data_IF_430563928573
#
_entry.id   IF_430563928573
#
_cell.length_a   1.000
_cell.length_b   1.000
_cell.length_c   1.000
_cell.angle_alpha   90.00
_cell.angle_beta   90.00
_cell.angle_gamma   90.00
#
_symmetry.space_group_name_H-M   'P 1'
#
loop_
_entity.id
_entity.type
_entity.pdbx_description
1 polymer ?
#
# COMPACT_ATOMS: atom_id res chain seq x y z
N UNK A 1 3.96 -63.22 -35.92
CA UNK A 1 2.69 -62.57 -35.73
C UNK A 1 3.14 -60.96 -35.86
N UNK A 2 2.44 -60.64 -36.44
CA UNK A 2 2.59 -59.06 -36.85
C UNK A 2 2.22 -57.91 -35.73
N UNK A 3 2.95 -57.61 -35.13
CA UNK A 3 2.37 -56.12 -34.23
C UNK A 3 1.59 -54.93 -34.62
N UNK A 4 0.34 -55.45 -34.50
CA UNK A 4 -0.48 -54.45 -34.23
C UNK A 4 0.01 -53.49 -33.54
N UNK A 5 0.89 -52.29 -34.30
CA UNK A 5 0.63 -51.10 -33.59
C UNK A 5 -0.13 -50.28 -33.78
N UNK A 6 -0.91 -49.99 -32.64
CA UNK A 6 -2.17 -49.18 -32.63
C UNK A 6 -1.69 -47.68 -32.28
N UNK A 7 -2.59 -47.22 -33.07
CA UNK A 7 -2.80 -45.70 -32.67
C UNK A 7 -1.95 -44.72 -31.53
N UNK A 8 -3.08 -45.78 -30.92
CA UNK A 8 -2.82 -45.07 -29.03
C UNK A 8 -1.30 -45.53 -29.10
N UNK A 9 -0.32 -46.08 -29.41
CA UNK A 9 0.96 -46.38 -28.83
C UNK A 9 1.86 -45.31 -30.06
N UNK A 10 1.41 -44.79 -31.28
CA UNK A 10 1.90 -43.58 -31.48
C UNK A 10 2.02 -42.50 -30.93
N UNK A 11 0.49 -42.73 -30.40
CA UNK A 11 0.45 -40.74 -29.87
C UNK A 11 1.42 -41.23 -28.46
N UNK A 12 1.64 -42.34 -27.97
CA UNK A 12 2.29 -42.44 -26.26
C UNK A 12 3.24 -42.24 -27.03
N UNK A 13 3.91 -42.80 -27.80
CA UNK A 13 5.79 -42.13 -28.30
C UNK A 13 5.60 -40.65 -28.29
N UNK A 14 4.34 -40.35 -29.31
CA UNK A 14 4.97 -38.51 -29.31
C UNK A 14 4.45 -37.89 -28.29
N UNK A 15 3.93 -38.13 -27.29
CA UNK A 15 3.66 -37.48 -26.08
C UNK A 15 5.13 -37.51 -25.01
N UNK A 16 5.76 -38.72 -24.92
CA UNK A 16 7.30 -38.90 -24.41
C UNK A 16 8.22 -38.61 -25.67
N UNK A 17 8.19 -38.38 -26.76
CA UNK A 17 8.97 -37.37 -27.33
C UNK A 17 8.79 -35.94 -26.87
N UNK A 18 7.58 -35.46 -26.92
CA UNK A 18 7.34 -34.14 -26.42
C UNK A 18 7.90 -33.50 -24.73
N UNK A 19 7.50 -34.46 -23.82
CA UNK A 19 7.62 -34.29 -22.61
C UNK A 19 9.70 -34.33 -22.24
N UNK A 20 9.99 -35.10 -22.98
CA UNK A 20 11.53 -35.33 -22.88
C UNK A 20 12.36 -33.78 -24.03
N UNK A 21 11.88 -33.85 -25.23
CA UNK A 21 12.19 -32.65 -25.72
C UNK A 21 11.64 -31.01 -25.41
N UNK A 22 10.99 -31.08 -24.35
CA UNK A 22 10.74 -29.82 -23.87
C UNK A 22 11.84 -29.79 -22.95
N UNK A 23 12.33 -28.21 -23.10
CA UNK A 23 13.28 -27.70 -22.38
C UNK A 23 12.90 -27.93 -20.94
N UNK A 24 14.64 -28.23 -19.91
CA UNK A 24 13.98 -27.69 -18.23
C UNK A 24 13.60 -26.91 -18.33
N UNK A 25 12.54 -26.49 -17.25
CA UNK A 25 11.38 -25.06 -17.30
C UNK A 25 12.45 -24.67 -16.23
N UNK A 26 14.30 -23.78 -16.25
CA UNK A 26 14.45 -23.56 -15.73
C UNK A 26 14.79 -22.23 -14.92
N UNK A 27 13.45 -21.81 -14.08
CA UNK A 27 12.70 -20.79 -14.24
C UNK A 27 13.97 -19.56 -13.47
N UNK A 28 14.43 -18.86 -14.70
CA UNK A 28 15.56 -17.78 -14.08
C UNK A 28 14.58 -16.87 -13.27
N UNK A 29 15.19 -16.53 -12.32
CA UNK A 29 15.00 -16.07 -11.13
C UNK A 29 15.62 -14.54 -11.68
N UNK A 30 15.12 -13.71 -12.22
CA UNK A 30 16.72 -12.43 -13.39
C UNK A 30 16.79 -11.67 -11.68
N UNK A 31 16.02 -11.21 -10.71
CA UNK A 31 16.11 -10.80 -9.69
C UNK A 31 15.84 -11.79 -8.53
N UNK A 32 16.77 -11.52 -7.56
CA UNK A 32 16.48 -12.06 -6.19
C UNK A 32 15.67 -11.34 -5.25
N UNK A 33 14.58 -12.06 -4.84
CA UNK A 33 14.02 -11.24 -3.81
C UNK A 33 15.19 -11.12 -2.43
N UNK A 34 14.96 -9.44 -2.30
CA UNK A 34 16.10 -9.25 -1.31
C UNK A 34 15.86 -9.96 0.20
N UNK A 35 16.64 -10.33 0.69
CA UNK A 35 16.64 -10.93 2.05
C UNK A 35 15.97 -10.33 3.04
N UNK A 36 15.26 -10.50 3.59
CA UNK A 36 13.96 -9.64 4.87
C UNK A 36 15.00 -9.35 5.83
N UNK A 37 15.38 -8.18 6.66
CA UNK A 37 16.66 -8.05 7.32
C UNK A 37 15.67 -8.79 8.86
N UNK A 38 16.61 -8.73 9.62
CA UNK A 38 16.24 -10.17 10.91
C UNK A 38 14.99 -9.24 11.76
N UNK A 39 15.14 -7.86 12.26
CA UNK A 39 13.97 -6.97 13.04
C UNK A 39 12.92 -6.94 12.24
N UNK A 40 12.54 -6.82 10.92
CA UNK A 40 11.72 -6.61 9.91
C UNK A 40 10.76 -8.40 10.38
N UNK A 41 11.36 -8.92 10.08
CA UNK A 41 11.41 -10.30 10.06
C UNK A 41 10.47 -10.84 11.46
N UNK A 42 10.80 -10.40 12.65
CA UNK A 42 10.10 -10.49 13.99
C UNK A 42 9.32 -9.68 13.58
N UNK A 43 9.10 -8.45 13.45
CA UNK A 43 7.81 -7.41 13.69
C UNK A 43 7.10 -8.22 12.38
N UNK A 44 7.27 -8.68 11.29
CA UNK A 44 6.23 -9.60 10.66
C UNK A 44 5.55 -10.57 11.51
N UNK A 45 6.63 -11.41 11.80
CA UNK A 45 5.62 -12.43 12.18
C UNK A 45 5.03 -12.10 13.53
N UNK A 46 5.28 -10.68 14.69
CA UNK A 46 4.69 -10.25 15.67
C UNK A 46 2.29 -10.42 14.74
N UNK A 47 3.48 -8.97 13.63
CA UNK A 47 1.67 -8.55 13.02
C UNK A 47 0.77 -9.86 12.42
N UNK A 48 1.78 -11.18 11.80
CA UNK A 48 0.88 -12.26 11.15
C UNK A 48 0.18 -13.09 12.64
N UNK A 49 0.95 -13.16 13.77
CA UNK A 49 0.62 -13.62 15.08
C UNK A 49 -0.83 -13.26 15.12
N UNK A 50 -1.17 -11.79 15.54
CA UNK A 50 -2.06 -11.08 15.69
C UNK A 50 -3.23 -10.90 15.04
N UNK A 51 -2.77 -11.34 13.79
CA UNK A 51 -3.85 -11.47 12.42
C UNK A 51 -4.16 -13.44 12.53
N UNK A 52 -3.41 -13.98 12.88
CA UNK A 52 -3.71 -15.26 13.40
C UNK A 52 -4.78 -15.22 14.30
N UNK A 53 -4.63 -14.79 15.41
CA UNK A 53 -5.53 -14.92 16.57
C UNK A 53 -7.05 -13.67 16.55
N UNK A 54 -6.84 -12.88 15.23
CA UNK A 54 -7.57 -11.80 15.00
C UNK A 54 -7.52 -11.52 13.74
N UNK A 55 -8.35 -12.19 12.77
CA UNK A 55 -8.30 -11.87 11.44
C UNK A 55 -8.71 -10.82 11.07
N UNK A 56 -9.76 -9.58 11.82
CA UNK A 56 -10.35 -8.40 11.64
C UNK A 56 -9.81 -7.49 12.19
N UNK A 57 -8.27 -7.73 13.00
CA UNK A 57 -7.78 -6.48 13.41
C UNK A 57 -6.84 -5.90 12.57
N UNK A 58 -7.88 -4.34 12.05
CA UNK A 58 -7.78 -3.84 10.98
C UNK A 58 -6.29 -2.90 11.33
N UNK A 59 -5.80 -2.78 12.70
CA UNK A 59 -4.64 -2.35 12.86
C UNK A 59 -3.52 -3.25 12.76
N UNK A 60 -3.80 -3.93 13.25
CA UNK A 60 -2.39 -5.10 12.95
C UNK A 60 -2.45 -5.24 11.13
N UNK A 61 -3.31 -5.18 10.59
CA UNK A 61 -3.34 -5.34 8.85
C UNK A 61 -2.78 -4.02 8.26
N UNK A 62 -3.06 -3.13 8.76
CA UNK A 62 -2.72 -1.38 8.69
C UNK A 62 -0.84 -1.79 8.15
N UNK A 63 -0.71 -2.35 9.55
CA UNK A 63 0.60 -2.18 10.57
C UNK A 63 1.81 -3.03 9.77
N UNK A 64 1.18 -4.35 9.41
CA UNK A 64 2.25 -4.93 8.80
C UNK A 64 2.20 -5.08 7.13
N UNK A 65 0.97 -4.26 6.33
CA UNK A 65 0.84 -3.56 5.24
C UNK A 65 2.16 -3.06 4.99
N UNK A 66 2.16 -2.03 5.84
CA UNK A 66 3.16 -0.59 5.84
C UNK A 66 4.43 -1.44 5.56
N UNK A 67 4.80 -2.25 6.75
CA UNK A 67 6.03 -2.91 6.67
C UNK A 67 6.22 -3.57 5.47
N UNK A 68 5.35 -4.39 5.18
CA UNK A 68 5.96 -4.73 3.86
C UNK A 68 5.74 -3.86 2.64
N UNK A 69 5.46 -2.26 2.54
CA UNK A 69 5.26 -1.73 1.43
C UNK A 69 6.88 -1.01 1.55
N UNK A 70 7.48 -0.92 2.68
CA UNK A 70 8.88 -0.43 3.43
C UNK A 70 10.20 -1.51 2.86
N UNK A 71 9.45 -2.72 2.71
CA UNK A 71 10.38 -3.46 2.03
C UNK A 71 9.86 -4.10 0.83
N UNK A 72 9.04 -3.16 0.11
CA UNK A 72 8.96 -3.18 -1.61
C UNK A 72 8.08 -4.49 -1.53
N UNK A 73 7.23 -4.99 -0.93
CA UNK A 73 6.44 -6.11 -0.91
C UNK A 73 4.45 -5.51 -1.03
N UNK A 74 4.63 -5.10 -2.15
CA UNK A 74 3.15 -4.26 -2.52
C UNK A 74 1.77 -5.51 -2.47
N UNK A 75 2.49 -6.51 -3.50
CA UNK A 75 1.22 -7.07 -3.30
C UNK A 75 1.17 -8.18 -2.24
N UNK A 76 1.88 -8.23 -1.03
CA UNK A 76 1.76 -9.00 0.10
C UNK A 76 0.92 -8.39 0.76
N UNK A 77 1.51 -6.64 0.78
CA UNK A 77 0.54 -5.79 1.47
C UNK A 77 -0.52 -5.58 0.97
N UNK A 78 -0.71 -5.69 -0.19
CA UNK A 78 -2.20 -5.70 -0.70
C UNK A 78 -3.18 -7.11 -0.46
N UNK A 79 -2.50 -8.06 -0.01
CA UNK A 79 -3.49 -9.44 0.18
C UNK A 79 -3.54 -9.51 1.63
N UNK A 80 -2.46 -9.04 2.58
CA UNK A 80 -2.30 -8.87 4.08
C UNK A 80 -4.02 -8.35 4.45
N UNK A 81 -3.87 -6.48 3.83
CA UNK A 81 -4.89 -5.66 3.83
C UNK A 81 -6.06 -6.08 3.22
N UNK A 82 -6.45 -6.06 2.26
CA UNK A 82 -7.41 -6.74 1.60
C UNK A 82 -8.47 -8.07 1.96
N UNK A 83 -7.42 -8.53 3.15
CA UNK A 83 -7.72 -10.20 3.50
C UNK A 83 -8.51 -9.62 4.74
N UNK A 84 -8.18 -8.62 5.94
CA UNK A 84 -8.67 -8.06 6.64
C UNK A 84 -10.02 -7.22 6.57
N UNK A 85 -9.44 -6.02 5.56
CA UNK A 85 -10.65 -5.47 5.27
C UNK A 85 -12.41 -6.30 4.76
N UNK A 86 -12.38 -7.27 4.84
CA UNK A 86 -13.46 -8.11 4.24
C UNK A 86 -14.37 -8.17 5.23
N UNK A 87 -13.58 -8.11 6.53
CA UNK A 87 -14.75 -8.03 7.68
C UNK A 87 -15.66 -6.45 8.73
N UNK A 88 -16.34 -6.62 7.49
CA UNK A 88 -17.25 -5.20 7.18
C UNK A 88 -17.44 -4.57 8.61
N UNK A 89 -17.94 -5.58 9.48
CA UNK A 89 -18.27 -4.97 11.32
C UNK A 89 -17.29 -4.93 11.81
N UNK A 90 -15.80 -4.93 11.74
CA UNK A 90 -14.84 -4.82 12.48
C UNK A 90 -14.57 -3.12 12.83
N UNK A 91 -14.59 -2.43 14.08
CA UNK A 91 -14.51 -1.47 14.26
C UNK A 91 -13.36 -0.40 13.29
N UNK A 92 -12.22 -1.36 13.46
CA UNK A 92 -10.96 -0.97 12.62
C UNK A 92 -10.91 -1.31 11.38
N UNK A 93 -11.78 -1.59 10.77
CA UNK A 93 -11.92 -2.06 9.34
C UNK A 93 -11.36 -0.96 8.47
N UNK A 94 -11.52 0.59 8.79
CA UNK A 94 -10.72 1.46 8.29
C UNK A 94 -9.35 1.33 8.05
N UNK A 95 -8.56 0.76 8.79
CA UNK A 95 -7.45 1.13 9.00
C UNK A 95 -6.75 -0.01 8.03
N UNK A 96 -7.88 -0.98 7.53
CA UNK A 96 -7.26 -2.58 6.49
C UNK A 96 -7.76 -1.77 5.42
N UNK A 97 -8.44 -0.92 4.92
CA UNK A 97 -8.55 -0.18 4.08
C UNK A 97 -8.22 0.77 3.28
N UNK A 98 -7.43 1.34 4.43
CA UNK A 98 -6.18 2.27 4.36
C UNK A 98 -5.15 1.62 3.76
N UNK A 99 -5.02 0.54 4.19
CA UNK A 99 -3.57 -0.31 3.63
C UNK A 99 -3.61 -0.97 2.06
N UNK A 100 -4.72 -1.37 2.37
CA UNK A 100 -5.39 -1.42 0.96
C UNK A 100 -4.83 0.14 -0.11
N UNK A 101 -5.04 0.84 0.26
CA UNK A 101 -4.72 1.98 -0.80
C UNK A 101 -3.66 2.41 -0.94
N UNK A 102 -3.26 2.32 0.33
CA UNK A 102 -2.02 2.92 0.47
C UNK A 102 -0.92 1.46 -0.73
N UNK A 103 -1.26 0.05 -0.27
CA UNK A 103 -0.23 -0.96 -1.70
C UNK A 103 -0.76 -0.32 -3.10
N UNK A 104 -2.14 0.01 -3.12
CA UNK A 104 -2.38 0.52 -4.74
C UNK A 104 -1.89 1.78 -5.08
N UNK A 105 -1.38 2.73 -4.21
CA UNK A 105 -0.67 4.07 -4.36
C UNK A 105 1.08 3.61 -4.74
N UNK A 106 1.43 2.68 -3.74
CA UNK A 106 2.66 1.94 -4.10
C UNK A 106 3.44 1.85 -5.84
N UNK A 107 2.00 0.95 -5.97
CA UNK A 107 1.70 0.22 -7.37
C UNK A 107 1.72 1.58 -8.45
N UNK A 108 1.66 2.59 -8.05
CA UNK A 108 1.20 3.14 -9.03
C UNK A 108 -0.34 3.07 -9.10
N UNK A 109 -1.08 2.41 -8.63
CA UNK A 109 -2.47 2.58 -9.35
C UNK A 109 -3.59 3.77 -8.77
N UNK A 110 -2.96 5.10 -9.20
CA UNK A 110 -3.72 5.84 -8.36
C UNK A 110 -5.60 5.73 -8.43
N UNK A 111 -6.00 5.58 -9.40
CA UNK A 111 -7.71 5.58 -9.50
C UNK A 111 -7.75 4.02 -8.55
N UNK A 112 -7.13 3.33 -8.11
CA UNK A 112 -7.67 2.31 -7.38
C UNK A 112 -7.86 2.70 -6.31
N UNK A 113 -6.05 3.45 -5.84
CA UNK A 113 -5.62 3.66 -4.48
C UNK A 113 -7.06 5.29 -4.04
N UNK A 114 -7.23 5.81 -4.64
CA UNK A 114 -8.58 6.72 -4.35
C UNK A 114 -9.88 5.87 -3.80
N UNK A 115 -10.32 4.80 -4.62
CA UNK A 115 -11.18 4.27 -4.64
C UNK A 115 -10.91 3.71 -2.62
N UNK A 116 -10.50 3.26 -2.68
CA UNK A 116 -10.12 2.32 -1.32
C UNK A 116 -10.09 3.17 -0.16
N UNK A 117 -10.02 4.32 -0.19
CA UNK A 117 -9.10 5.58 0.66
C UNK A 117 -10.60 6.27 0.53
N UNK A 118 -11.06 6.13 -0.42
CA UNK A 118 -12.94 6.23 0.19
C UNK A 118 -13.57 6.15 0.55
N UNK A 119 -13.15 4.50 0.53
CA UNK A 119 -14.16 3.33 1.34
C UNK A 119 -13.60 3.40 3.01
N UNK A 120 -11.95 3.57 3.03
CA UNK A 120 -11.83 3.91 4.23
C UNK A 120 -12.16 4.79 4.91
N UNK A 121 -11.90 5.98 3.90
CA UNK A 121 -12.94 7.32 5.02
C UNK A 121 -14.50 7.12 5.40
N UNK A 122 -15.39 6.35 4.36
CA UNK A 122 -16.70 6.52 4.84
C UNK A 122 -16.50 5.11 5.77
N UNK A 123 -15.60 4.41 6.13
CA UNK A 123 -15.98 3.37 7.68
C UNK A 123 -14.99 3.70 8.45
N UNK A 124 -14.28 4.78 8.33
CA UNK A 124 -13.75 5.80 9.48
C UNK A 124 -14.78 6.91 10.09
N UNK A 125 -15.91 7.25 9.17
CA UNK A 125 -16.83 8.45 9.58
C UNK A 125 -17.99 7.41 9.68
N UNK A 126 -18.40 6.28 9.97
CA UNK A 126 -19.90 5.56 10.20
C UNK A 126 -19.21 5.06 12.06
N UNK A 127 -17.56 4.98 12.19
CA UNK A 127 -16.81 4.83 13.62
C UNK A 127 -16.25 5.37 14.10
N UNK A 128 -16.87 6.67 14.75
CA UNK A 128 -15.84 8.02 15.73
C UNK A 128 -15.22 7.13 16.60
N UNK A 129 -15.91 6.36 17.60
CA UNK A 129 -14.80 5.70 18.62
C UNK A 129 -13.54 4.90 17.79
N UNK A 130 -13.67 4.31 17.28
CA UNK A 130 -12.75 3.55 16.16
C UNK A 130 -12.32 4.41 15.29
N UNK A 131 -12.55 5.63 15.06
CA UNK A 131 -11.86 6.85 14.09
C UNK A 131 -11.74 7.71 14.99
N UNK A 132 -10.85 8.73 15.35
CA UNK A 132 -10.33 9.83 15.84
C UNK A 132 -10.34 10.83 14.65
N UNK A 133 -11.43 12.23 14.85
CA UNK A 133 -11.24 13.04 14.14
C UNK A 133 -9.97 13.39 13.45
N UNK A 134 -8.52 13.53 14.42
CA UNK A 134 -7.63 13.58 13.42
C UNK A 134 -7.22 12.96 12.74
N UNK A 135 -7.24 11.31 12.55
CA UNK A 135 -7.27 10.15 11.72
C UNK A 135 -7.96 11.00 10.31
N UNK A 136 -9.52 10.83 10.66
CA UNK A 136 -10.19 11.56 9.87
C UNK A 136 -9.78 12.52 8.83
N UNK A 137 -9.08 13.40 9.81
CA UNK A 137 -8.43 15.02 8.64
C UNK A 137 -7.36 14.11 7.87
N UNK A 138 -6.66 13.13 8.47
CA UNK A 138 -5.08 12.86 7.97
C UNK A 138 -5.65 11.97 6.49
N UNK A 139 -6.53 11.22 6.79
CA UNK A 139 -7.36 10.37 5.60
C UNK A 139 -8.08 11.19 4.65
N UNK A 140 -8.39 12.61 5.08
CA UNK A 140 -9.11 13.25 4.06
C UNK A 140 -7.95 14.19 2.71
N UNK A 141 -7.11 14.73 4.06
CA UNK A 141 -5.90 14.89 2.97
C UNK A 141 -5.50 13.93 2.19
N UNK A 142 -5.00 13.08 2.68
CA UNK A 142 -4.32 11.81 1.70
C UNK A 142 -5.64 11.57 0.21
N UNK A 143 -6.84 11.36 0.58
CA UNK A 143 -7.60 11.68 -0.78
C UNK A 143 -7.96 12.94 -1.60
N UNK A 144 -7.98 13.78 -0.63
CA UNK A 144 -7.55 15.08 -1.42
C UNK A 144 -6.26 14.56 -2.73
N UNK A 145 -5.48 14.70 -2.19
CA UNK A 145 -3.98 14.20 -3.10
C UNK A 145 -4.10 13.32 -4.03
N UNK A 146 -4.65 12.06 -3.84
CA UNK A 146 -4.86 10.64 -4.86
C UNK A 146 -6.23 11.62 -5.69
N UNK A 147 -6.88 11.99 -5.56
CA UNK A 147 -8.07 12.70 -6.24
C UNK A 147 -7.78 13.63 -7.03
N UNK A 148 -6.64 14.31 -6.82
CA UNK A 148 -5.96 15.73 -7.60
C UNK A 148 -5.31 15.04 -8.51
N UNK A 149 -4.31 13.57 -8.38
CA UNK A 149 -3.24 12.93 -9.04
C UNK A 149 -4.11 12.07 -10.24
N UNK A 150 -5.56 11.43 -9.68
CA UNK A 150 -6.28 11.60 -11.11
C UNK A 150 -7.20 12.37 -11.97
N UNK A 151 -7.81 13.77 -11.16
CA UNK A 151 -7.71 14.57 -12.06
C UNK A 151 -7.15 15.10 -13.00
N UNK A 152 -6.04 15.47 -12.25
CA UNK A 152 -4.40 16.00 -13.46
C UNK A 152 -4.41 14.90 -14.86
N UNK A 153 -4.68 13.88 -14.76
CA UNK A 153 -4.38 13.32 -15.91
C UNK A 153 -2.93 12.17 -16.45
N UNK A 154 -2.01 12.56 -15.25
CA UNK A 154 -0.94 12.59 -15.41
C UNK A 154 -0.43 11.16 -15.01
N UNK A 155 0.25 10.51 -15.71
CA UNK A 155 0.56 8.59 -15.44
C UNK A 155 1.89 9.07 -14.49
N UNK A 156 1.74 8.70 -13.43
CA UNK A 156 3.11 8.70 -12.71
C UNK A 156 4.33 7.83 -13.06
N UNK A 157 3.69 6.63 -14.04
CA UNK A 157 4.95 5.60 -14.45
C UNK A 157 5.63 6.75 -15.80
N UNK A 158 4.85 7.72 -15.90
CA UNK A 158 5.50 8.52 -17.22
C UNK A 158 5.96 9.64 -16.72
N UNK A 159 5.23 10.21 -16.12
CA UNK A 159 5.94 11.92 -15.73
C UNK A 159 6.03 12.02 -13.89
N UNK A 160 6.48 11.14 -13.53
CA UNK A 160 6.64 11.30 -11.54
C UNK A 160 6.66 12.77 -11.35
N UNK A 161 7.17 13.92 -11.78
CA UNK A 161 7.82 15.20 -11.25
C UNK A 161 6.58 15.66 -11.78
N UNK A 162 5.70 15.75 -13.02
CA UNK A 162 4.61 16.63 -13.32
C UNK A 162 3.12 16.00 -12.30
N UNK A 163 2.92 14.53 -12.12
CA UNK A 163 2.47 14.05 -11.59
C UNK A 163 2.71 14.31 -9.31
N UNK A 164 4.09 14.41 -9.18
CA UNK A 164 4.06 15.40 -7.59
C UNK A 164 3.59 17.01 -7.74
N UNK A 165 4.00 17.72 -9.05
CA UNK A 165 3.42 18.94 -8.80
C UNK A 165 1.99 19.52 -8.81
N UNK A 166 1.63 18.06 -8.86
CA UNK A 166 0.06 18.22 -9.54
C UNK A 166 -0.68 17.83 -8.22
N UNK A 167 -0.25 17.11 -7.21
CA UNK A 167 -0.58 16.47 -6.01
C UNK A 167 -0.28 17.77 -4.79
N UNK A 168 1.14 17.62 -5.10
CA UNK A 168 1.51 19.31 -4.35
C UNK A 168 0.82 20.74 -4.81
N UNK A 169 0.03 20.75 -5.34
CA UNK A 169 -0.69 22.43 -5.32
C UNK A 169 -2.20 22.02 -5.43
N UNK A 170 -2.70 20.69 -4.91
CA UNK A 170 -3.88 20.54 -4.43
C UNK A 170 -4.10 20.09 -2.95
N UNK A 171 -2.66 19.84 -2.55
CA UNK A 171 -2.53 19.51 -1.50
C UNK A 171 -2.58 20.78 -0.46
N UNK A 172 -3.02 20.76 1.13
CA UNK A 172 -2.68 21.94 1.72
C UNK A 172 -1.40 22.58 1.55
N UNK A 173 -1.16 23.87 1.25
CA UNK A 173 0.40 24.63 1.35
C UNK A 173 0.48 24.43 3.00
N UNK A 174 1.51 23.39 3.01
CA UNK A 174 2.12 23.66 5.00
C UNK A 174 1.94 24.65 5.39
N UNK A 175 1.20 25.39 5.71
CA UNK A 175 1.35 26.80 6.88
C UNK A 175 2.33 26.91 7.52
N UNK A 176 3.57 27.63 7.40
CA UNK A 176 4.86 27.49 7.68
C UNK A 176 4.57 28.37 9.09
N UNK A 177 4.16 28.32 10.19
CA UNK A 177 3.88 28.32 10.89
C UNK A 177 5.10 29.23 11.58
N UNK A 178 4.94 30.39 11.54
CA UNK A 178 6.18 31.24 11.97
C UNK A 178 7.03 30.58 13.40
N UNK A 179 7.99 30.77 13.37
CA UNK A 179 8.53 30.06 14.61
C UNK A 179 8.49 30.90 15.95
N UNK A 180 8.71 30.68 17.18
CA UNK A 180 7.97 31.84 18.16
C UNK A 180 9.44 32.09 18.60
N UNK A 181 10.22 32.34 17.67
CA UNK A 181 11.75 32.94 18.04
C UNK A 181 10.91 34.41 17.92
N UNK A 182 10.48 34.79 17.06
CA UNK A 182 10.20 36.10 16.36
C UNK A 182 9.16 36.79 17.37
N UNK A 183 8.49 36.19 18.31
CA UNK A 183 7.64 37.05 19.32
C UNK A 183 8.28 37.41 20.44
N UNK A 184 9.43 36.47 20.86
CA UNK A 184 10.62 36.77 21.95
C UNK A 184 11.36 38.19 21.25
N UNK A 185 11.83 38.20 20.09
CA UNK A 185 12.70 39.54 19.88
C UNK A 185 12.05 40.81 19.53
N UNK A 186 10.60 40.85 19.11
CA UNK A 186 9.78 41.84 18.89
C UNK A 186 9.38 42.36 20.62
N UNK A 187 9.72 41.48 21.08
CA UNK A 187 9.09 41.95 22.77
C UNK A 187 10.38 42.35 23.36
N UNK A 188 11.63 42.00 22.77
CA UNK A 188 12.70 42.34 23.45
C UNK A 188 13.52 44.11 22.90
N UNK A 189 12.76 43.96 21.52
CA UNK A 189 13.37 45.62 20.80
C UNK A 189 12.08 46.71 21.37
N UNK A 190 10.84 46.23 21.78
CA UNK A 190 10.43 47.26 22.24
C UNK A 190 10.08 47.29 23.75
N UNK A 191 11.07 46.68 24.71
CA UNK A 191 11.72 47.56 25.59
C UNK A 191 12.66 48.21 25.58
N UNK A 192 13.82 48.04 24.93
CA UNK A 192 14.88 48.59 24.68
C UNK A 192 14.90 50.03 24.14
N UNK A 193 13.94 50.43 23.17
CA UNK A 193 13.80 51.52 22.82
C UNK A 193 13.40 53.44 23.46
N UNK A 194 12.52 52.94 24.73
CA UNK A 194 12.35 53.74 25.64
C UNK A 194 13.29 54.65 26.68
N UNK A 195 14.10 55.45 26.54
CA UNK A 195 15.24 56.14 26.95
C UNK A 195 16.06 57.25 25.98
#
# INVERSE_FOLDING_TARGET
MPFRVGLLDGVAVVLVAIAIGLPPREVHVTDPVPPIPRDAAIEISRYQAKLAADPADGVAAEDLADLLLDLGYSDWALRVAGDAARFERSPTRWRALRGVSAAHAERLEVADALRWGELALSACEANEVACPAHEQVRLRIYIAQLRAGVESGIDPRVDPAGFRAAISRAGVRNVRLKAPRDVVDSARESASGGR
#
